data_IF_034139322863
#
_entry.id   IF_034139322863
#
_cell.length_a   1.000
_cell.length_b   1.000
_cell.length_c   1.000
_cell.angle_alpha   90.00
_cell.angle_beta   90.00
_cell.angle_gamma   90.00
#
_symmetry.space_group_name_H-M   'P 1'
#
loop_
_entity.id
_entity.type
_entity.pdbx_description
1 polymer ?
#
# COMPACT_ATOMS: atom_id res chain seq x y z
N UNK A 1 1.66 25.43 -2.09
CA UNK A 1 0.92 24.24 -1.64
C UNK A 1 2.72 23.35 -1.17
N UNK A 2 2.50 22.60 -0.23
CA UNK A 2 3.61 21.35 0.26
C UNK A 2 3.12 20.46 0.74
N UNK A 3 3.15 19.50 -0.34
CA UNK A 3 2.65 18.54 0.01
C UNK A 3 3.67 17.24 0.77
N UNK A 4 4.77 17.68 0.87
CA UNK A 4 5.66 17.05 1.46
C UNK A 4 5.38 16.68 3.42
N UNK A 5 4.88 17.86 3.75
CA UNK A 5 4.48 17.65 4.95
C UNK A 5 3.19 17.35 5.53
N UNK A 6 2.92 16.81 4.29
CA UNK A 6 1.09 16.39 4.71
C UNK A 6 1.46 14.37 4.98
N UNK A 7 0.76 13.93 6.07
CA UNK A 7 0.86 12.64 6.60
C UNK A 7 -0.29 12.55 6.79
N UNK A 8 -0.99 11.49 6.86
CA UNK A 8 -2.61 10.68 7.35
C UNK A 8 -2.37 9.53 7.91
N UNK A 9 -3.19 9.39 8.40
CA UNK A 9 -3.57 8.11 9.31
C UNK A 9 -3.83 6.53 8.71
N UNK A 10 -4.05 7.16 6.95
CA UNK A 10 -5.03 6.39 5.90
C UNK A 10 -4.84 7.19 4.75
N UNK A 11 -3.80 5.67 4.04
CA UNK A 11 -3.54 5.97 2.29
C UNK A 11 -4.26 4.68 1.72
N UNK A 12 -5.34 5.24 0.80
CA UNK A 12 -5.85 4.31 -0.07
C UNK A 12 -5.19 4.42 -1.51
N UNK A 13 -4.95 3.59 -2.04
CA UNK A 13 -4.11 3.70 -4.09
C UNK A 13 -4.93 2.61 -4.21
N UNK A 14 -5.32 2.93 -5.87
CA UNK A 14 -6.14 2.14 -6.68
C UNK A 14 -5.93 2.78 -8.07
N UNK A 15 -4.39 1.89 -7.82
CA UNK A 15 -4.13 2.62 -9.36
C UNK A 15 -3.00 1.18 -9.43
N UNK A 16 -2.49 1.12 -10.93
CA UNK A 16 -1.80 -0.05 -11.53
C UNK A 16 -0.42 -0.86 -10.55
N UNK A 17 -0.77 -2.00 -10.39
CA UNK A 17 0.30 -2.35 -9.59
C UNK A 17 2.13 -2.13 -10.24
N UNK A 18 2.15 -1.82 -11.68
CA UNK A 18 3.68 -0.98 -11.73
C UNK A 18 3.75 0.32 -11.22
N UNK A 19 2.80 0.84 -11.09
CA UNK A 19 3.05 2.12 -10.46
C UNK A 19 3.11 2.08 -8.81
N UNK A 20 2.62 1.31 -8.39
CA UNK A 20 2.14 0.92 -6.67
C UNK A 20 3.31 0.95 -6.41
N UNK A 21 4.40 0.11 -7.15
CA UNK A 21 6.03 -0.49 -7.01
C UNK A 21 6.74 1.02 -7.15
N UNK A 22 6.74 1.96 -8.32
CA UNK A 22 7.27 2.94 -8.14
C UNK A 22 7.15 4.06 -6.99
N UNK A 23 5.71 3.80 -6.83
CA UNK A 23 5.54 5.13 -5.36
C UNK A 23 5.28 4.94 -4.15
N UNK A 24 6.27 3.27 -4.24
CA UNK A 24 5.94 3.21 -2.34
C UNK A 24 6.44 3.42 -1.76
N UNK A 25 7.85 4.25 -2.03
CA UNK A 25 8.45 5.04 -1.11
C UNK A 25 7.48 6.30 -0.54
N UNK A 26 7.04 6.65 -1.37
CA UNK A 26 6.41 8.02 -1.77
C UNK A 26 5.04 7.80 -0.73
N UNK A 27 4.20 6.71 -1.03
CA UNK A 27 3.14 6.46 -0.11
C UNK A 27 3.36 6.53 1.18
N UNK A 28 4.41 5.19 1.19
CA UNK A 28 4.98 4.85 3.02
C UNK A 28 5.10 6.27 3.58
N UNK A 29 5.80 7.32 2.82
CA UNK A 29 6.06 8.28 3.62
C UNK A 29 5.38 9.53 3.83
N UNK A 30 3.79 9.46 2.97
CA UNK A 30 2.72 9.86 3.58
C UNK A 30 1.78 9.14 4.67
N UNK A 31 2.52 8.22 5.21
CA UNK A 31 1.56 7.52 6.22
C UNK A 31 2.34 7.30 7.59
N UNK A 32 1.45 7.77 8.73
CA UNK A 32 2.17 8.59 10.12
C UNK A 32 1.81 6.73 10.49
N UNK A 33 3.30 6.86 11.05
CA UNK A 33 3.13 5.41 12.35
C UNK A 33 2.26 5.26 12.62
N UNK A 34 1.86 3.60 12.50
CA UNK A 34 0.73 3.19 13.03
C UNK A 34 -0.44 3.40 12.33
N UNK A 35 -0.36 4.65 11.35
CA UNK A 35 -1.44 4.38 10.18
C UNK A 35 -1.56 3.10 9.54
N UNK A 36 -2.41 3.05 8.58
CA UNK A 36 -3.38 2.23 7.27
C UNK A 36 -2.82 2.50 6.15
N UNK A 37 -2.45 1.46 5.37
CA UNK A 37 -2.57 1.78 3.89
C UNK A 37 -3.78 0.45 3.42
N UNK A 38 -3.99 1.02 2.43
CA UNK A 38 -4.90 -0.37 1.27
C UNK A 38 -4.75 0.08 0.41
N UNK A 39 -3.85 -0.91 -0.44
CA UNK A 39 -4.05 -1.06 -1.81
C UNK A 39 -4.97 -1.75 -2.20
N UNK A 40 -5.40 -1.58 -3.56
CA UNK A 40 -6.99 -2.07 -4.74
C UNK A 40 -6.43 -1.54 -5.67
N UNK A 41 -7.29 -2.42 -6.88
CA UNK A 41 -6.91 -2.81 -8.27
C UNK A 41 -5.36 -3.81 -8.61
N UNK A 42 -5.41 -4.81 -7.35
CA UNK A 42 -4.03 -5.33 -7.79
C UNK A 42 -4.78 -6.79 -8.21
N UNK A 43 -3.67 -7.77 -9.29
CA UNK A 43 -4.60 -8.69 -9.62
C UNK A 43 -3.25 -9.56 -8.14
N UNK A 44 -4.28 -11.19 -8.44
CA UNK A 44 -3.47 -11.93 -6.86
C UNK A 44 -1.96 -12.34 -7.71
N UNK A 45 -1.58 -12.31 -8.71
CA UNK A 45 -0.37 -13.14 -8.89
C UNK A 45 0.18 -11.75 -9.32
N UNK A 46 0.17 -10.67 -8.42
CA UNK A 46 0.85 -9.38 -8.43
C UNK A 46 1.00 -9.04 -6.42
N UNK A 47 0.23 -9.69 -6.25
CA UNK A 47 0.11 -9.39 -4.64
C UNK A 47 1.74 -10.22 -3.48
N UNK A 48 2.38 -11.23 -4.37
CA UNK A 48 3.38 -11.07 -3.53
C UNK A 48 4.71 -10.07 -4.17
N UNK A 49 4.31 -9.70 -4.88
CA UNK A 49 5.91 -8.42 -5.61
C UNK A 49 5.35 -7.50 -4.66
N UNK A 50 4.51 -6.76 -4.41
CA UNK A 50 4.00 -5.78 -4.11
C UNK A 50 4.28 -6.15 -2.51
N UNK A 51 3.81 -7.04 -1.87
CA UNK A 51 4.06 -6.95 -0.39
C UNK A 51 5.60 -7.08 0.07
N UNK A 52 6.56 -7.70 -0.65
CA UNK A 52 7.80 -7.39 -0.68
C UNK A 52 8.26 -6.27 -0.87
N UNK A 53 8.20 -5.31 -1.26
CA UNK A 53 8.26 -3.96 -1.54
C UNK A 53 7.64 -3.42 -0.35
N UNK A 54 6.58 -3.07 -0.25
CA UNK A 54 5.84 -1.97 1.32
C UNK A 54 6.22 -3.13 2.48
N UNK A 55 6.59 -4.45 2.19
CA UNK A 55 7.27 -4.87 3.73
C UNK A 55 8.13 -3.97 4.43
N UNK A 56 9.00 -2.97 3.75
CA UNK A 56 9.98 -2.53 4.52
C UNK A 56 8.97 -1.79 5.01
N UNK A 57 8.14 -1.09 5.27
CA UNK A 57 7.57 -0.31 5.87
C UNK A 57 6.12 -0.89 6.90
N UNK A 58 5.33 -1.66 6.13
CA UNK A 58 4.86 -1.87 6.65
C UNK A 58 4.23 -3.64 7.39
N UNK A 59 3.52 -3.94 8.27
CA UNK A 59 3.29 -5.38 8.50
C UNK A 59 2.11 -5.81 7.83
N UNK A 60 1.74 -6.87 7.29
CA UNK A 60 0.66 -6.86 6.77
C UNK A 60 -0.76 -7.54 7.68
N UNK A 61 -1.90 -6.94 7.10
CA UNK A 61 -2.90 -7.76 7.53
C UNK A 61 -3.45 -8.80 6.40
N UNK A 62 -4.61 -9.79 6.73
CA UNK A 62 -4.74 -10.70 6.05
C UNK A 62 -5.05 -9.96 4.55
N UNK A 63 -5.21 -10.47 3.48
CA UNK A 63 -5.77 -9.89 2.04
C UNK A 63 -7.37 -10.13 2.11
N UNK A 64 -8.16 -9.47 1.31
CA UNK A 64 -9.15 -9.99 0.61
C UNK A 64 -9.14 -10.47 -0.57
N UNK A 65 -9.51 -10.95 -1.73
CA UNK A 65 -9.60 -12.13 -2.44
C UNK A 65 -11.08 -11.66 -3.20
N UNK A 66 -11.28 -11.49 -4.38
CA UNK A 66 -12.42 -11.92 -5.24
C UNK A 66 -12.13 -11.57 -6.61
N UNK A 67 -12.32 -12.60 -7.05
CA UNK A 67 -12.80 -12.27 -8.98
C UNK A 67 -11.37 -12.42 -9.36
N UNK A 68 -9.88 -12.83 -8.70
CA UNK A 68 -8.31 -12.71 -9.34
C UNK A 68 -8.20 -11.20 -9.03
N UNK A 69 -8.90 -10.61 -7.66
CA UNK A 69 -8.57 -9.29 -7.80
C UNK A 69 -8.01 -9.60 -5.77
N UNK A 70 -6.93 -8.58 -5.42
CA UNK A 70 -6.52 -8.55 -4.25
C UNK A 70 -6.71 -6.99 -3.98
N UNK A 71 -7.54 -7.02 -2.49
CA UNK A 71 -7.09 -6.06 -1.17
C UNK A 71 -6.02 -5.79 -0.59
N UNK A 72 -4.90 -5.69 -0.49
CA UNK A 72 -4.07 -5.37 0.92
C UNK A 72 -3.92 -4.50 1.22
N UNK A 73 -3.95 -4.78 2.51
CA UNK A 73 -3.79 -3.51 3.74
C UNK A 73 -2.63 -4.10 4.98
N UNK A 74 -1.98 -3.16 5.33
CA UNK A 74 -1.04 -2.96 6.38
C UNK A 74 -1.14 -2.26 7.29
N UNK A 75 -0.65 -2.37 8.03
CA UNK A 75 -0.09 -0.74 9.39
C UNK A 75 1.15 -0.16 9.32
N UNK A 76 1.61 0.99 9.32
CA UNK A 76 2.63 1.30 9.48
C UNK A 76 3.54 1.22 10.50
N UNK A 77 4.93 0.34 10.47
CA UNK A 77 5.72 0.20 11.49
C UNK A 77 5.95 1.66 12.38
#
# INVERSE_FOLDING_TARGET
ENTKDYKTDLVVANILSSALSVLAPVLAEHCNTKGKIALSGILEKQEGDLKKIYGRWFDFEPSHYQDGWVLISGIKR
#
